data_IF_621339705236
#
_entry.id   IF_621339705236
#
_cell.length_a   1.000
_cell.length_b   1.000
_cell.length_c   1.000
_cell.angle_alpha   90.00
_cell.angle_beta   90.00
_cell.angle_gamma   90.00
#
_symmetry.space_group_name_H-M   'P 1'
#
loop_
_entity.id
_entity.type
_entity.pdbx_description
1 polymer ?
#
# COMPACT_ATOMS: atom_id res chain seq x y z
N UNK A 1 18.66 4.14 0.12
CA UNK A 1 18.46 4.10 1.88
C UNK A 1 18.69 2.76 2.76
N UNK A 2 19.57 2.76 3.88
CA UNK A 2 19.66 1.50 4.31
C UNK A 2 18.71 1.38 5.35
N UNK A 3 18.01 -0.17 5.13
CA UNK A 3 16.57 -0.30 5.30
C UNK A 3 17.56 -0.80 7.37
N UNK A 4 16.87 -0.62 8.10
CA UNK A 4 17.21 -0.48 9.16
C UNK A 4 16.06 -1.98 9.90
N UNK A 5 16.65 -3.16 9.38
CA UNK A 5 16.12 -4.10 9.92
C UNK A 5 15.73 -3.93 11.41
N UNK A 6 14.36 -4.27 11.38
CA UNK A 6 13.84 -4.61 12.85
C UNK A 6 12.75 -6.22 13.31
N UNK A 7 13.64 -7.34 13.95
CA UNK A 7 12.92 -8.05 14.15
C UNK A 7 11.34 -7.98 14.72
N UNK A 8 10.28 -8.35 13.89
CA UNK A 8 8.95 -8.32 15.07
C UNK A 8 8.79 -9.97 14.65
N UNK A 9 7.74 -9.90 15.06
CA UNK A 9 6.45 -11.20 15.45
C UNK A 9 5.76 -10.89 14.64
N UNK A 10 5.79 -11.88 13.32
CA UNK A 10 4.74 -11.75 12.72
C UNK A 10 3.84 -13.18 12.33
N UNK A 11 2.49 -13.10 11.97
CA UNK A 11 1.79 -14.30 11.36
C UNK A 11 2.75 -15.11 10.29
N UNK A 12 3.90 -15.94 10.19
CA UNK A 12 4.05 -16.45 9.04
C UNK A 12 3.30 -16.87 8.00
N UNK A 13 2.28 -17.19 8.10
CA UNK A 13 1.29 -18.22 7.14
C UNK A 13 0.79 -17.10 6.21
N UNK A 14 0.24 -15.72 7.09
CA UNK A 14 -0.38 -14.85 6.56
C UNK A 14 1.00 -14.02 5.71
N UNK A 15 2.28 -14.08 5.91
CA UNK A 15 2.95 -13.43 5.70
C UNK A 15 3.47 -14.15 4.43
N UNK A 16 3.63 -15.88 4.12
CA UNK A 16 3.58 -16.90 3.08
C UNK A 16 2.11 -16.24 2.18
N UNK A 17 1.51 -16.32 2.24
CA UNK A 17 0.04 -15.75 1.56
C UNK A 17 0.10 -14.34 0.95
N UNK A 18 0.34 -13.27 1.94
CA UNK A 18 0.81 -11.70 0.98
C UNK A 18 1.92 -12.19 -0.03
N UNK A 19 3.07 -13.02 -0.03
CA UNK A 19 3.98 -13.03 -0.90
C UNK A 19 3.38 -14.03 -2.37
N UNK A 20 2.41 -14.43 -1.83
CA UNK A 20 2.08 -15.08 -3.10
C UNK A 20 0.96 -14.35 -3.70
N UNK A 21 0.34 -13.71 -3.09
CA UNK A 21 -1.23 -12.47 -3.60
C UNK A 21 0.06 -11.61 -4.43
N UNK A 22 0.92 -10.74 -3.68
CA UNK A 22 1.88 -9.42 -4.05
C UNK A 22 2.79 -9.99 -5.14
N UNK A 23 3.06 -11.52 -5.57
CA UNK A 23 3.87 -11.89 -6.54
C UNK A 23 6.04 -11.38 -6.38
N UNK A 24 5.65 -11.15 -5.00
CA UNK A 24 7.38 -10.74 -4.32
C UNK A 24 7.97 -12.06 -4.37
N UNK A 25 9.17 -11.67 -3.70
CA UNK A 25 9.97 -13.25 -3.30
C UNK A 25 10.84 -13.29 -2.14
N UNK A 26 10.09 -12.57 -1.11
CA UNK A 26 10.71 -12.54 0.28
C UNK A 26 9.10 -12.45 1.27
N UNK A 27 9.24 -12.19 2.34
CA UNK A 27 8.21 -11.85 2.98
C UNK A 27 8.28 -10.67 3.84
N UNK A 28 9.95 -10.03 3.83
CA UNK A 28 10.45 -8.91 3.89
C UNK A 28 9.48 -7.71 2.94
N UNK A 29 9.92 -7.95 1.41
CA UNK A 29 9.48 -7.39 0.10
C UNK A 29 7.73 -7.53 0.65
N UNK A 30 7.25 -8.78 1.07
CA UNK A 30 5.36 -8.76 1.19
C UNK A 30 5.04 -7.03 2.25
N UNK A 31 5.62 -7.64 3.51
CA UNK A 31 5.54 -6.67 4.03
C UNK A 31 5.66 -5.07 3.94
N UNK A 32 6.72 -5.12 3.56
CA UNK A 32 7.22 -3.22 2.89
C UNK A 32 6.52 -2.89 1.39
N UNK A 33 5.45 -3.94 0.80
CA UNK A 33 4.61 -3.15 -0.23
C UNK A 33 3.48 -3.11 0.32
N UNK A 34 2.81 -4.09 1.28
CA UNK A 34 1.73 -3.94 2.26
C UNK A 34 2.09 -2.71 2.90
N UNK A 35 2.43 -2.20 3.67
CA UNK A 35 2.74 -1.28 4.65
C UNK A 35 2.75 0.07 3.53
N UNK A 36 4.20 0.00 2.13
CA UNK A 36 3.54 1.21 1.43
C UNK A 36 1.85 1.36 1.01
N UNK A 37 1.54 0.38 0.16
CA UNK A 37 -0.11 0.37 -0.31
C UNK A 37 -0.72 1.04 0.72
N UNK A 38 -1.09 0.52 2.26
CA UNK A 38 -1.74 1.06 2.78
C UNK A 38 -1.75 2.58 3.55
N UNK A 39 -0.53 3.17 3.89
CA UNK A 39 -0.28 4.08 3.70
C UNK A 39 -0.79 5.26 2.19
N UNK A 40 -0.24 5.05 0.78
CA UNK A 40 -0.48 5.16 -0.34
C UNK A 40 -2.11 5.52 -0.14
N UNK A 41 -3.17 4.71 -0.03
CA UNK A 41 -4.29 4.42 0.09
C UNK A 41 -4.83 5.24 1.40
N UNK A 42 -4.07 6.01 2.09
CA UNK A 42 -4.35 6.84 2.87
C UNK A 42 -4.27 7.93 2.64
N UNK A 43 -3.62 8.58 2.03
CA UNK A 43 -3.09 9.40 0.91
C UNK A 43 -3.97 9.85 0.42
N UNK A 44 -4.48 8.92 -0.32
CA UNK A 44 -5.43 8.96 -1.21
C UNK A 44 -6.65 9.39 -0.84
N UNK A 45 -7.27 8.83 0.04
CA UNK A 45 -8.03 9.12 0.81
C UNK A 45 -8.02 10.86 1.24
N UNK A 46 -7.56 10.78 1.78
CA UNK A 46 -7.06 12.19 2.16
C UNK A 46 -7.79 13.52 1.18
N UNK A 47 -6.76 12.53 -0.28
CA UNK A 47 -6.59 13.80 -1.72
C UNK A 47 -7.99 13.92 -1.77
N UNK A 48 -8.71 13.02 -2.00
CA UNK A 48 -10.06 12.96 -2.51
C UNK A 48 -11.09 13.41 -1.45
N UNK A 49 -11.06 13.71 -0.29
CA UNK A 49 -11.99 14.18 0.61
C UNK A 49 -10.87 15.87 0.90
N UNK A 50 -10.25 16.29 0.50
CA UNK A 50 -9.93 17.72 0.67
C UNK A 50 -10.24 18.05 -0.36
N UNK A 51 -10.46 17.56 -1.63
CA UNK A 51 -11.15 17.62 -3.56
C UNK A 51 -12.25 17.08 -3.22
N UNK A 52 -13.53 16.94 -2.47
CA UNK A 52 -14.37 16.42 -2.98
C UNK A 52 -15.69 17.54 -3.44
N UNK A 53 -16.52 17.24 -4.45
CA UNK A 53 -16.81 18.10 -5.18
C UNK A 53 -16.09 19.21 -5.63
N UNK A 54 -14.93 19.55 -5.80
CA UNK A 54 -13.94 20.29 -6.36
C UNK A 54 -13.62 19.64 -7.99
N UNK A 55 -13.09 19.13 -7.93
CA UNK A 55 -12.52 18.54 -8.95
C UNK A 55 -13.53 17.85 -10.14
N UNK A 56 -13.24 18.18 -10.79
CA UNK A 56 -13.96 17.68 -12.53
C UNK A 56 -12.99 16.35 -13.22
N UNK A 57 -13.50 15.39 -13.99
CA UNK A 57 -12.30 14.83 -14.32
C UNK A 57 -12.72 15.78 -15.84
N UNK A 58 -11.34 15.52 -16.57
CA UNK A 58 -11.54 16.40 -17.82
C UNK A 58 -11.83 14.99 -18.54
N UNK A 59 -13.23 15.07 -18.93
CA UNK A 59 -13.62 13.72 -19.95
C UNK A 59 -14.75 13.62 -19.42
N UNK A 60 -15.35 14.31 -18.12
CA UNK A 60 -16.17 14.02 -17.84
C UNK A 60 -17.15 15.11 -18.08
N UNK A 61 -17.61 15.18 -19.62
CA UNK A 61 -18.97 15.79 -20.53
C UNK A 61 -19.05 15.86 -21.78
N UNK A 62 -18.25 14.61 -22.32
CA UNK A 62 -18.52 13.79 -24.18
C UNK A 62 -19.14 12.93 -24.08
#
# INVERSE_FOLDING_TARGET
MSVTMTSIRLDTDLADEAVKVLGVKSRTEAVHVALKEIVALQRFKDLMTKNAGRLRFEGAGE
#
